data_IF_660639756351
#
_entry.id   IF_660639756351
#
_cell.length_a   1.000
_cell.length_b   1.000
_cell.length_c   1.000
_cell.angle_alpha   90.00
_cell.angle_beta   90.00
_cell.angle_gamma   90.00
#
_symmetry.space_group_name_H-M   'P 1'
#
loop_
_entity.id
_entity.type
_entity.pdbx_description
1 polymer ?
#
# COMPACT_ATOMS: atom_id res chain seq x y z
N UNK A 1 -5.87 21.99 -0.91
CA UNK A 1 -4.21 22.01 -1.48
C UNK A 1 -4.12 23.01 -1.50
N UNK A 2 -3.15 23.85 -1.72
CA UNK A 2 -2.76 25.07 -2.05
C UNK A 2 -1.30 25.24 -3.06
N UNK A 3 -1.08 25.53 -4.25
CA UNK A 3 -0.23 25.76 -4.95
C UNK A 3 1.20 26.32 -4.49
N UNK A 4 2.35 25.63 -4.37
CA UNK A 4 3.75 26.79 -4.24
C UNK A 4 3.87 27.39 -4.48
N UNK A 5 3.44 28.03 -5.68
CA UNK A 5 3.39 29.39 -6.25
C UNK A 5 2.16 29.66 -6.83
N UNK A 6 2.08 31.14 -6.32
CA UNK A 6 0.77 31.94 -7.58
C UNK A 6 0.66 31.71 -8.77
N UNK A 7 -0.56 31.12 -9.24
CA UNK A 7 -0.70 30.68 -10.93
C UNK A 7 -1.23 31.85 -11.44
N UNK A 8 -1.33 32.10 -12.31
CA UNK A 8 -1.97 32.74 -13.52
C UNK A 8 -3.30 31.77 -13.87
N UNK A 9 -4.29 32.70 -14.27
CA UNK A 9 -5.37 32.25 -14.95
C UNK A 9 -5.50 31.09 -15.51
N UNK A 10 -4.70 30.89 -16.33
CA UNK A 10 -4.56 30.03 -17.88
C UNK A 10 -3.35 29.09 -16.95
N UNK A 11 -4.12 27.78 -16.57
CA UNK A 11 -3.40 26.58 -16.19
C UNK A 11 -3.42 25.30 -17.27
N UNK A 12 -2.44 24.92 -17.68
CA UNK A 12 -2.29 23.57 -18.29
C UNK A 12 -2.57 22.17 -17.79
N UNK A 13 -3.48 21.37 -17.98
CA UNK A 13 -4.04 20.18 -16.86
C UNK A 13 -3.63 19.09 -18.14
N UNK A 14 -2.58 18.30 -17.40
CA UNK A 14 -2.06 16.95 -18.34
C UNK A 14 -2.43 15.63 -17.90
N UNK A 15 -3.41 14.86 -17.87
CA UNK A 15 -3.56 13.45 -17.35
C UNK A 15 -2.38 12.18 -17.75
N UNK A 16 -1.18 12.00 -17.29
CA UNK A 16 -0.60 11.32 -17.89
C UNK A 16 -0.85 9.90 -16.63
N UNK A 17 -1.75 9.60 -15.90
CA UNK A 17 -2.34 8.29 -16.03
C UNK A 17 -3.63 8.53 -15.15
N UNK A 18 -4.28 7.66 -14.98
CA UNK A 18 -5.38 7.78 -14.66
C UNK A 18 -5.95 8.50 -13.50
N UNK A 19 -4.54 8.07 -12.53
CA UNK A 19 -4.68 8.78 -11.61
C UNK A 19 -3.57 9.51 -10.71
N UNK A 20 -2.93 9.98 -12.04
CA UNK A 20 -1.87 11.01 -12.03
C UNK A 20 -2.17 12.39 -12.69
N UNK A 21 -2.19 13.64 -12.54
CA UNK A 21 -2.52 14.77 -13.44
C UNK A 21 -1.32 15.49 -12.78
N UNK A 22 -0.63 16.04 -13.91
CA UNK A 22 0.60 17.23 -14.35
C UNK A 22 -0.23 18.71 -14.31
N UNK A 23 -0.53 19.61 -13.54
CA UNK A 23 -0.42 21.05 -13.37
C UNK A 23 0.04 22.13 -13.62
N UNK A 24 0.24 22.46 -14.96
CA UNK A 24 1.52 23.06 -15.40
C UNK A 24 1.26 24.34 -15.13
N UNK A 25 1.38 25.69 -14.92
CA UNK A 25 1.34 27.05 -15.18
C UNK A 25 2.53 28.17 -14.77
N UNK A 26 1.95 29.10 -15.29
CA UNK A 26 3.01 30.43 -15.39
C UNK A 26 3.02 31.22 -13.88
N UNK A 27 4.08 31.31 -13.08
CA UNK A 27 3.64 32.12 -11.73
C UNK A 27 3.89 33.82 -12.84
N UNK A 28 2.96 34.52 -11.86
CA UNK A 28 3.26 36.22 -11.90
C UNK A 28 3.87 36.44 -11.44
N UNK A 29 4.63 36.16 -9.93
CA UNK A 29 6.01 36.49 -9.49
C UNK A 29 7.33 36.57 -9.93
N UNK A 30 7.86 35.53 -10.75
CA UNK A 30 8.95 35.27 -11.62
C UNK A 30 8.86 35.22 -12.81
N UNK A 31 7.86 34.90 -13.20
CA UNK A 31 7.52 34.48 -14.64
C UNK A 31 7.69 33.42 -15.12
N UNK A 32 8.44 32.20 -14.50
CA UNK A 32 8.75 31.50 -14.51
C UNK A 32 7.18 30.15 -14.89
N UNK A 33 8.07 29.08 -15.44
CA UNK A 33 6.98 27.84 -15.21
C UNK A 33 7.41 26.88 -14.53
N UNK A 34 6.18 26.80 -13.53
CA UNK A 34 6.18 26.14 -12.52
C UNK A 34 4.95 24.73 -12.58
N UNK A 35 5.13 23.55 -12.32
CA UNK A 35 3.96 21.93 -12.33
C UNK A 35 4.24 22.25 -10.74
N UNK A 36 2.64 21.39 -10.42
CA UNK A 36 2.28 20.84 -9.30
C UNK A 36 1.97 19.32 -10.09
N UNK A 37 2.06 18.64 -9.09
CA UNK A 37 1.21 16.65 -9.61
C UNK A 37 0.41 16.63 -8.71
N UNK A 38 -0.74 15.60 -9.26
CA UNK A 38 -2.50 15.72 -8.41
C UNK A 38 -1.91 13.97 -8.50
N UNK A 39 -1.33 13.60 -7.37
CA UNK A 39 -1.54 12.29 -7.44
C UNK A 39 -2.37 11.31 -6.36
N UNK A 40 -2.72 10.04 -6.97
CA UNK A 40 -3.90 9.84 -6.30
C UNK A 40 -3.96 7.97 -6.07
N UNK A 41 -3.50 7.46 -5.65
CA UNK A 41 -2.97 5.73 -5.26
C UNK A 41 -1.94 5.82 -4.92
N UNK A 42 -1.55 4.16 -5.33
CA UNK A 42 -0.15 3.43 -4.93
C UNK A 42 0.12 2.54 -5.77
N UNK A 43 1.51 1.86 -6.05
CA UNK A 43 1.80 0.39 -7.42
C UNK A 43 2.48 -0.30 -6.40
N UNK A 44 2.53 -0.31 -4.74
CA UNK A 44 3.02 -0.60 -4.22
C UNK A 44 2.16 -1.92 -3.24
N UNK A 45 2.19 -2.36 -1.85
CA UNK A 45 1.04 -2.91 -1.65
C UNK A 45 -0.02 -1.96 -0.40
N UNK A 46 0.08 -0.51 -0.71
CA UNK A 46 -1.05 0.11 0.11
C UNK A 46 0.10 0.04 1.49
N UNK A 47 1.16 -0.20 2.07
CA UNK A 47 1.35 -0.22 3.52
C UNK A 47 2.59 0.52 3.65
N UNK A 48 3.14 0.49 2.94
CA UNK A 48 4.69 1.77 3.57
C UNK A 48 4.53 2.50 1.80
N UNK A 49 5.20 3.78 1.85
CA UNK A 49 4.92 4.90 1.16
C UNK A 49 6.87 4.66 1.11
N UNK A 50 7.29 4.71 -0.20
CA UNK A 50 7.97 4.66 -1.08
C UNK A 50 8.57 5.91 -1.74
N UNK A 51 9.53 6.19 -2.04
CA UNK A 51 10.08 6.92 -3.12
C UNK A 51 10.27 6.46 -4.23
N UNK A 52 9.77 7.33 -5.26
CA UNK A 52 9.69 7.16 -6.90
C UNK A 52 10.89 6.96 -7.05
N UNK A 53 11.72 8.23 -6.54
CA UNK A 53 13.47 7.93 -6.99
C UNK A 53 13.94 6.88 -7.10
N UNK A 54 13.92 6.13 -5.42
CA UNK A 54 14.11 4.89 -5.31
C UNK A 54 13.57 3.30 -6.20
N UNK A 55 12.10 3.40 -6.26
CA UNK A 55 11.64 2.53 -7.16
C UNK A 55 11.78 2.48 -9.01
N UNK A 56 12.43 3.74 -9.41
CA UNK A 56 12.83 3.76 -10.24
C UNK A 56 13.90 3.61 -11.37
N UNK A 57 15.14 3.25 -9.79
CA UNK A 57 16.34 3.02 -10.10
C UNK A 57 16.67 1.65 -11.02
N UNK A 58 17.19 1.90 -12.06
CA UNK A 58 17.77 0.91 -13.09
C UNK A 58 17.76 1.66 -14.52
N UNK A 59 17.73 0.60 -15.78
CA UNK A 59 17.91 1.53 -16.98
C UNK A 59 16.60 1.21 -17.93
N UNK A 60 16.03 2.02 -18.70
CA UNK A 60 14.82 2.32 -19.20
C UNK A 60 15.06 2.89 -20.70
N UNK A 61 14.06 1.89 -21.39
CA UNK A 61 13.96 2.44 -23.38
C UNK A 61 12.35 2.25 -23.39
N UNK A 62 12.54 3.25 -24.37
CA UNK A 62 11.71 4.40 -24.58
C UNK A 62 10.61 3.20 -25.49
N UNK A 63 8.96 3.49 -25.64
CA UNK A 63 8.44 2.01 -26.36
C UNK A 63 7.57 3.03 -27.11
N UNK A 64 7.42 2.52 -28.37
CA UNK A 64 6.47 3.01 -29.69
C UNK A 64 6.84 3.74 -31.06
N UNK A 65 6.41 4.75 -31.66
CA UNK A 65 6.61 5.02 -32.57
C UNK A 65 7.66 6.44 -32.25
N UNK A 66 8.73 6.50 -32.89
CA UNK A 66 9.08 7.80 -33.25
C UNK A 66 10.34 7.77 -31.59
N UNK A 67 10.20 7.35 -30.95
CA UNK A 67 11.21 6.75 -29.86
C UNK A 67 12.72 6.39 -30.00
N UNK A 68 13.49 6.45 -30.97
CA UNK A 68 14.79 6.25 -31.50
C UNK A 68 15.62 7.53 -30.93
N UNK A 69 16.25 7.15 -29.99
CA UNK A 69 17.45 8.20 -29.21
C UNK A 69 16.82 8.38 -28.07
N UNK A 70 15.71 8.14 -27.03
CA UNK A 70 15.29 8.26 -26.24
C UNK A 70 15.74 6.80 -25.24
N UNK A 71 16.73 7.73 -24.21
CA UNK A 71 16.96 6.81 -23.23
C UNK A 71 16.86 7.18 -21.95
N UNK A 72 16.39 6.69 -20.68
CA UNK A 72 16.43 6.90 -19.26
C UNK A 72 16.96 5.97 -18.33
N UNK A 73 18.30 6.50 -17.47
CA UNK A 73 19.02 5.80 -16.73
C UNK A 73 18.65 6.62 -14.94
N UNK A 74 18.72 5.30 -14.12
CA UNK A 74 18.17 6.28 -13.04
C UNK A 74 19.01 5.16 -11.81
N UNK A 75 19.78 6.01 -11.30
CA UNK A 75 20.90 5.37 -11.09
C UNK A 75 21.12 6.18 -8.74
N UNK A 76 22.23 5.93 -8.26
CA UNK A 76 22.36 6.73 -7.31
C UNK A 76 23.12 7.73 -7.63
N UNK A 77 23.59 8.18 -8.79
CA UNK A 77 24.20 9.24 -9.62
C UNK A 77 23.24 9.91 -10.05
N UNK A 78 22.10 9.99 -9.72
CA UNK A 78 21.10 10.51 -10.53
C UNK A 78 19.80 9.97 -11.56
N UNK A 79 19.13 10.63 -12.09
CA UNK A 79 18.22 10.57 -13.07
C UNK A 79 18.68 11.24 -14.27
N UNK A 80 19.25 10.37 -15.52
CA UNK A 80 19.83 10.79 -16.95
C UNK A 80 18.59 10.56 -17.65
N UNK A 81 18.87 11.47 -18.29
CA UNK A 81 17.39 11.75 -19.72
C UNK A 81 18.07 11.98 -20.55
N UNK A 82 18.02 10.81 -21.65
CA UNK A 82 18.77 11.09 -23.39
C UNK A 82 17.31 11.10 -24.26
N UNK A 83 17.64 12.99 -24.81
CA UNK A 83 16.40 12.90 -25.57
C UNK A 83 17.11 13.40 -26.83
N UNK A 84 16.65 13.23 -28.11
CA UNK A 84 16.85 13.33 -29.15
C UNK A 84 17.35 15.06 -29.62
N UNK A 85 16.30 15.80 -29.49
CA UNK A 85 16.27 17.52 -29.06
C UNK A 85 17.49 18.07 -28.28
N UNK A 86 17.42 17.67 -26.65
CA UNK A 86 18.25 18.24 -25.94
C UNK A 86 19.09 17.67 -25.67
N UNK A 87 19.75 16.68 -25.87
CA UNK A 87 21.03 15.70 -25.68
C UNK A 87 20.98 15.12 -24.13
N UNK A 88 21.57 14.52 -23.66
CA UNK A 88 21.81 14.28 -22.50
C UNK A 88 21.89 15.40 -21.59
N UNK A 89 20.66 15.18 -20.11
CA UNK A 89 20.66 15.82 -18.71
C UNK A 89 20.51 14.72 -18.03
N UNK A 90 21.76 15.50 -16.89
CA UNK A 90 22.11 14.89 -15.66
C UNK A 90 20.87 15.83 -14.32
N UNK A 91 19.84 15.13 -13.59
CA UNK A 91 19.47 15.28 -12.51
C UNK A 91 19.92 14.74 -11.19
N UNK A 92 20.78 15.59 -10.64
CA UNK A 92 21.19 14.57 -9.56
C UNK A 92 19.60 14.41 -7.71
N UNK A 93 19.74 13.63 -6.94
CA UNK A 93 18.65 13.20 -6.13
C UNK A 93 18.09 14.40 -5.56
N UNK A 94 18.69 15.53 -5.04
CA UNK A 94 18.28 16.81 -4.76
C UNK A 94 17.21 17.96 -6.09
N UNK A 95 17.24 17.48 -7.25
CA UNK A 95 16.70 17.74 -8.74
C UNK A 95 15.95 17.06 -8.90
N UNK A 96 15.32 16.26 -7.84
CA UNK A 96 14.25 15.47 -7.76
C UNK A 96 13.49 15.90 -7.10
N UNK A 97 11.95 16.26 -7.12
CA UNK A 97 10.56 16.54 -6.55
C UNK A 97 9.88 15.60 -6.60
N UNK A 98 9.91 15.05 -5.48
CA UNK A 98 8.60 14.00 -5.05
C UNK A 98 6.71 14.64 -5.25
N UNK A 99 6.20 14.06 -5.69
CA UNK A 99 4.73 14.30 -5.62
C UNK A 99 4.19 12.57 -5.57
N UNK A 100 3.29 12.51 -3.88
CA UNK A 100 3.07 11.73 -3.78
C UNK A 100 3.73 9.65 -3.76
N UNK A 101 3.35 8.87 -4.28
CA UNK A 101 4.15 7.56 -4.69
C UNK A 101 3.98 7.83 -6.06
N UNK A 102 3.48 8.34 -6.77
CA UNK A 102 3.34 8.41 -8.43
C UNK A 102 4.21 8.84 -9.32
N UNK A 103 4.61 10.39 -8.64
CA UNK A 103 5.33 10.70 -9.52
C UNK A 103 6.93 11.62 -9.10
N UNK A 104 7.67 11.92 -10.16
CA UNK A 104 8.38 12.81 -9.67
C UNK A 104 8.85 14.27 -10.84
N UNK A 105 9.11 15.13 -10.21
CA UNK A 105 9.60 15.92 -11.12
C UNK A 105 11.15 16.16 -11.00
N UNK A 106 11.98 16.22 -12.45
CA UNK A 106 13.11 16.52 -12.48
C UNK A 106 13.64 18.01 -12.88
N UNK A 107 14.10 18.75 -11.74
CA UNK A 107 14.36 20.10 -11.80
C UNK A 107 15.80 20.55 -12.27
N UNK A 108 15.80 21.26 -12.88
CA UNK A 108 17.64 22.24 -12.90
C UNK A 108 16.84 23.57 -12.64
N UNK A 109 18.00 24.22 -11.56
CA UNK A 109 17.90 25.17 -10.43
C UNK A 109 16.59 25.80 -10.26
N UNK A 110 16.07 24.55 -9.57
CA UNK A 110 14.56 24.52 -8.70
C UNK A 110 13.77 24.61 -9.69
N UNK A 111 13.57 24.46 -10.87
CA UNK A 111 12.45 25.04 -11.94
C UNK A 111 12.43 23.45 -12.62
N UNK A 112 10.90 22.80 -12.86
CA UNK A 112 10.79 21.49 -13.30
C UNK A 112 10.82 21.78 -14.71
N UNK A 113 11.40 20.71 -15.65
CA UNK A 113 11.94 20.56 -16.56
C UNK A 113 10.94 19.04 -17.64
N UNK A 114 10.93 18.25 -16.34
CA UNK A 114 10.57 16.79 -16.83
C UNK A 114 9.55 16.52 -15.74
N UNK A 115 8.21 15.47 -15.83
CA UNK A 115 7.56 14.85 -14.69
C UNK A 115 7.64 13.31 -14.96
N UNK A 116 8.31 12.11 -14.07
CA UNK A 116 7.90 10.81 -14.57
C UNK A 116 7.45 10.93 -13.82
N UNK A 117 6.28 9.62 -14.00
CA UNK A 117 4.97 8.92 -13.41
C UNK A 117 5.41 7.69 -13.90
N UNK A 118 4.91 6.31 -12.83
CA UNK A 118 4.62 5.58 -12.57
C UNK A 118 3.00 5.00 -13.27
N UNK A 119 3.01 4.76 -14.02
CA UNK A 119 1.49 4.02 -14.64
C UNK A 119 0.82 3.20 -14.00
N UNK A 120 -0.61 3.18 -14.20
CA UNK A 120 -1.31 2.12 -13.49
C UNK A 120 -0.71 0.67 -13.55
N UNK A 121 -0.24 -0.05 -14.88
CA UNK A 121 0.66 -1.57 -15.26
C UNK A 121 1.59 -1.14 -14.19
N UNK A 122 2.21 -0.55 -13.25
CA UNK A 122 3.43 -0.31 -12.70
C UNK A 122 2.89 -1.57 -11.42
N UNK A 123 4.21 -2.55 -11.07
CA UNK A 123 3.84 -2.83 -9.77
C UNK A 123 5.51 -3.03 -8.82
N UNK A 124 5.28 -2.15 -8.04
CA UNK A 124 6.49 -2.03 -7.27
C UNK A 124 6.64 -3.15 -6.36
N UNK A 125 7.84 -3.65 -5.97
CA UNK A 125 8.31 -5.37 -5.24
C UNK A 125 8.17 -5.12 -3.98
N UNK A 126 7.53 -5.64 -2.72
CA UNK A 126 7.56 -5.68 -1.78
C UNK A 126 8.92 -5.59 -1.06
N UNK A 127 9.87 -6.52 -1.69
CA UNK A 127 11.23 -6.83 -1.36
C UNK A 127 12.01 -5.83 -2.20
N UNK A 128 12.33 -5.47 -3.15
CA UNK A 128 13.45 -5.01 -3.81
C UNK A 128 12.95 -3.88 -3.90
N UNK A 129 12.00 -3.20 -3.68
CA UNK A 129 11.82 -1.69 -3.52
C UNK A 129 12.16 -0.95 -5.06
N UNK A 130 11.28 -1.62 -5.71
CA UNK A 130 12.02 -1.36 -7.48
C UNK A 130 10.31 -1.70 -8.24
N UNK A 131 10.21 -1.03 -9.29
CA UNK A 131 9.32 -1.36 -10.25
C UNK A 131 9.48 -2.31 -10.81
N UNK A 132 9.00 -3.94 -10.65
CA UNK A 132 9.26 -5.24 -11.24
C UNK A 132 8.99 -5.54 -12.88
N UNK A 133 7.90 -4.53 -13.45
CA UNK A 133 7.14 -4.44 -14.16
C UNK A 133 6.02 -3.46 -14.64
N UNK A 134 5.82 -3.39 -15.60
CA UNK A 134 4.51 -2.11 -16.08
C UNK A 134 5.59 -0.86 -16.29
N UNK A 135 5.04 -0.08 -16.82
CA UNK A 135 5.41 1.43 -17.40
C UNK A 135 5.49 2.66 -17.06
N UNK A 136 6.47 3.49 -17.43
CA UNK A 136 6.43 4.67 -16.82
C UNK A 136 6.69 5.90 -18.18
N UNK A 137 6.17 6.90 -17.96
CA UNK A 137 6.07 7.97 -18.66
C UNK A 137 6.67 9.65 -18.54
N UNK A 138 7.54 10.03 -19.14
CA UNK A 138 8.13 11.26 -18.87
C UNK A 138 7.68 12.02 -20.25
N UNK A 139 7.09 13.71 -19.61
CA UNK A 139 7.00 14.60 -20.23
C UNK A 139 7.30 15.54 -19.83
N UNK A 140 7.51 16.37 -21.01
CA UNK A 140 7.96 17.62 -20.98
C UNK A 140 7.63 18.69 -19.90
N UNK A 141 7.88 19.60 -19.36
CA UNK A 141 7.39 19.95 -18.78
C UNK A 141 6.99 21.57 -19.30
N UNK A 142 5.94 22.11 -20.12
CA UNK A 142 5.61 23.47 -20.89
C UNK A 142 4.72 23.49 -21.01
N UNK A 143 3.98 24.95 -21.42
CA UNK A 143 3.06 25.23 -21.63
C UNK A 143 2.24 25.24 -22.81
N UNK A 144 3.43 24.71 -23.43
CA UNK A 144 2.88 24.00 -24.21
C UNK A 144 2.44 22.66 -25.04
N UNK A 145 1.90 22.23 -25.98
CA UNK A 145 1.29 20.91 -26.07
C UNK A 145 2.32 20.04 -26.56
N UNK A 146 2.55 19.18 -25.30
CA UNK A 146 3.39 17.91 -25.22
C UNK A 146 2.72 16.68 -25.14
N UNK A 147 3.80 15.74 -25.12
CA UNK A 147 2.63 14.24 -25.19
C UNK A 147 4.31 13.84 -24.39
N UNK A 148 3.55 13.15 -23.76
CA UNK A 148 4.19 12.03 -22.95
C UNK A 148 5.03 10.62 -23.68
N UNK A 149 6.28 10.05 -23.04
CA UNK A 149 7.13 9.31 -23.43
C UNK A 149 6.75 8.15 -22.88
N UNK A 150 6.52 7.13 -23.43
CA UNK A 150 6.90 5.67 -22.32
C UNK A 150 8.19 5.05 -22.30
N UNK A 151 8.51 4.58 -21.06
CA UNK A 151 9.65 3.47 -21.04
C UNK A 151 9.04 2.06 -20.15
N UNK A 152 9.81 1.17 -20.93
CA UNK A 152 9.96 -0.15 -20.07
C UNK A 152 11.32 -0.31 -19.70
N UNK A 153 11.42 -1.01 -18.61
CA UNK A 153 12.67 -0.95 -17.94
C UNK A 153 13.62 -2.43 -18.63
N UNK A 154 14.68 -1.78 -18.45
CA UNK A 154 15.70 -2.81 -19.91
C UNK A 154 16.96 -3.33 -19.12
N UNK A 155 17.01 -2.86 -18.04
CA UNK A 155 18.25 -2.83 -16.96
C UNK A 155 17.72 -3.16 -15.29
N UNK A 156 17.71 -3.59 -14.57
CA UNK A 156 17.86 -3.79 -12.86
C UNK A 156 19.27 -2.37 -12.67
N UNK A 157 18.81 -1.96 -11.73
CA UNK A 157 19.69 -0.90 -11.06
C UNK A 157 21.33 -1.80 -10.19
N UNK A 158 22.81 -1.85 -10.30
CA UNK A 158 23.92 -2.59 -10.23
C UNK A 158 23.56 -2.55 -9.02
N UNK A 159 23.92 -3.98 -8.19
CA UNK A 159 23.71 -4.36 -7.28
C UNK A 159 21.84 -5.18 -6.59
N UNK A 160 21.08 -4.91 -7.42
CA UNK A 160 19.62 -5.91 -8.02
C UNK A 160 20.12 -7.16 -8.20
N UNK A 161 21.93 -7.52 -8.12
CA UNK A 161 21.98 -9.11 -8.25
C UNK A 161 21.23 -9.43 -7.20
N UNK A 162 20.29 -10.04 -7.99
CA UNK A 162 19.53 -11.61 -7.39
C UNK A 162 20.45 -12.34 -6.23
N UNK A 163 20.81 -12.28 -5.20
CA UNK A 163 20.19 -12.80 -3.69
C UNK A 163 18.74 -13.21 -4.21
N UNK A 164 18.15 -13.79 -5.12
CA UNK A 164 16.77 -13.85 -4.71
C UNK A 164 16.94 -14.60 -3.34
N UNK A 165 16.66 -13.79 -2.41
CA UNK A 165 15.78 -14.16 -1.08
C UNK A 165 14.61 -14.85 -1.80
N UNK A 166 14.66 -16.12 -1.29
CA UNK A 166 13.16 -16.90 -1.90
C UNK A 166 11.89 -16.67 -1.24
N UNK A 167 11.66 -15.67 -2.35
CA UNK A 167 9.91 -15.18 -1.61
C UNK A 167 9.71 -16.12 -0.61
N UNK A 168 9.86 -16.00 0.36
CA UNK A 168 8.73 -17.15 1.71
C UNK A 168 8.19 -17.18 1.06
N UNK A 169 7.90 -18.52 1.14
CA UNK A 169 6.73 -19.49 0.86
C UNK A 169 5.38 -19.32 1.86
N UNK A 170 4.80 -19.56 1.60
CA UNK A 170 3.27 -19.21 2.14
C UNK A 170 3.66 -19.99 3.23
N UNK A 171 4.46 -21.28 3.38
CA UNK A 171 4.88 -21.82 4.64
C UNK A 171 5.84 -21.21 5.55
N UNK A 172 7.26 -20.61 5.06
CA UNK A 172 7.63 -19.77 5.75
C UNK A 172 7.05 -18.41 6.31
N UNK A 173 6.14 -17.67 5.55
CA UNK A 173 5.44 -16.57 6.34
C UNK A 173 4.58 -17.12 7.59
N UNK A 174 4.19 -18.23 7.34
CA UNK A 174 3.39 -18.61 8.08
C UNK A 174 4.30 -19.01 9.76
N UNK A 175 5.23 -19.65 9.18
CA UNK A 175 6.29 -20.14 10.26
C UNK A 175 7.09 -18.88 10.99
N UNK A 176 7.31 -17.71 10.01
CA UNK A 176 7.78 -16.19 11.27
C UNK A 176 6.82 -15.83 11.79
N UNK A 177 5.31 -15.74 10.88
CA UNK A 177 4.14 -14.95 11.97
C UNK A 177 3.96 -16.24 12.99
N UNK A 178 3.94 -17.23 13.62
CA UNK A 178 3.75 -18.36 14.34
C UNK A 178 4.80 -17.98 15.39
N UNK A 179 6.30 -17.97 14.55
CA UNK A 179 7.42 -17.48 16.12
C UNK A 179 7.26 -16.61 16.21
N UNK A 180 6.90 -15.63 15.71
CA UNK A 180 6.86 -13.83 16.04
C UNK A 180 5.56 -13.73 17.42
N UNK A 181 4.30 -14.54 16.99
CA UNK A 181 3.30 -14.76 18.10
C UNK A 181 3.85 -15.28 19.34
N UNK A 182 4.41 -16.69 19.30
CA UNK A 182 4.96 -17.62 20.19
C UNK A 182 5.98 -16.33 21.16
N UNK A 183 7.12 -16.17 20.40
CA UNK A 183 8.18 -14.88 21.46
C UNK A 183 7.54 -13.34 22.01
N UNK A 184 6.28 -13.27 20.95
CA UNK A 184 5.20 -12.49 22.34
C UNK A 184 4.80 -13.11 22.97
N UNK A 185 3.92 -13.87 22.99
CA UNK A 185 3.34 -14.22 24.45
C UNK A 185 4.22 -15.40 25.54
N UNK A 186 5.87 -15.52 25.15
CA UNK A 186 6.21 -15.89 26.00
C UNK A 186 7.39 -14.91 26.91
N UNK A 187 7.26 -13.54 26.22
CA UNK A 187 7.87 -12.19 26.73
C UNK A 187 6.73 -11.67 27.26
N UNK A 188 5.43 -11.61 27.15
CA UNK A 188 4.27 -11.00 27.60
C UNK A 188 2.73 -11.78 27.68
N UNK A 189 3.30 -13.28 28.25
CA UNK A 189 1.87 -14.57 28.63
C UNK A 189 0.23 -13.37 28.98
N UNK A 190 0.76 -12.03 29.38
CA UNK A 190 -1.24 -11.59 29.43
C UNK A 190 -0.86 -10.65 28.84
N UNK A 191 -0.14 -10.41 28.20
CA UNK A 191 0.02 -9.19 26.79
C UNK A 191 -0.14 -7.81 27.41
N UNK A 192 0.32 -7.78 28.78
CA UNK A 192 -0.30 -6.67 29.21
C UNK A 192 0.57 -5.08 29.00
N UNK A 193 1.32 -5.30 28.47
CA UNK A 193 2.33 -4.62 27.48
C UNK A 193 2.39 -4.26 26.17
N UNK A 194 1.33 -5.53 25.40
CA UNK A 194 1.34 -5.36 24.41
C UNK A 194 0.32 -4.29 24.16
N UNK A 195 0.62 -3.29 22.59
CA UNK A 195 -0.27 -2.47 21.85
C UNK A 195 -0.65 -3.10 20.89
N UNK A 196 -1.62 -3.14 20.96
CA UNK A 196 -2.47 -3.81 19.10
C UNK A 196 -2.19 -3.20 17.97
N UNK A 197 -2.35 -3.55 16.86
CA UNK A 197 -2.00 -2.79 15.71
C UNK A 197 -2.36 -3.70 14.42
N UNK A 198 -2.92 -2.33 13.70
CA UNK A 198 -4.39 -3.15 12.99
C UNK A 198 -3.73 -4.26 11.31
N UNK A 199 -2.57 -3.74 11.38
CA UNK A 199 -1.55 -5.07 10.66
C UNK A 199 -0.68 -5.75 11.09
N UNK A 200 -0.78 -5.75 12.49
CA UNK A 200 0.56 -6.92 13.45
C UNK A 200 -0.38 -7.16 14.05
N UNK A 201 -0.41 -7.79 15.44
CA UNK A 201 -1.11 -8.82 16.65
C UNK A 201 -2.19 -7.84 17.06
N UNK A 202 -3.51 -8.13 17.27
CA UNK A 202 -4.39 -7.60 17.84
C UNK A 202 -5.01 -8.79 19.15
N UNK A 203 -4.74 -7.63 20.29
CA UNK A 203 -4.63 -8.01 21.61
C UNK A 203 -6.66 -8.39 21.92
N UNK A 204 -6.81 -9.29 22.40
CA UNK A 204 -8.41 -9.55 22.74
C UNK A 204 -8.12 -9.58 24.48
N UNK A 205 -8.51 -9.34 25.56
CA UNK A 205 -8.64 -9.60 26.93
C UNK A 205 -10.14 -10.05 27.18
N UNK A 206 -10.08 -11.87 27.35
CA UNK A 206 -11.41 -12.16 27.85
C UNK A 206 -11.17 -13.64 28.74
N UNK A 207 -12.10 -14.20 29.16
CA UNK A 207 -12.66 -15.25 30.06
C UNK A 207 -13.08 -16.04 28.79
N UNK A 208 -13.24 -15.62 27.80
CA UNK A 208 -14.33 -16.49 26.94
C UNK A 208 -13.42 -17.60 26.32
N UNK A 209 -13.74 -18.42 26.04
CA UNK A 209 -13.28 -20.05 25.57
C UNK A 209 -13.28 -20.24 23.75
N UNK A 210 -14.48 -19.70 23.91
CA UNK A 210 -15.07 -19.68 21.79
C UNK A 210 -14.41 -19.12 21.07
N UNK A 211 -13.71 -19.83 20.32
CA UNK A 211 -12.58 -19.21 19.19
C UNK A 211 -13.65 -17.94 18.25
N UNK A 212 -14.32 -18.83 17.86
CA UNK A 212 -15.39 -18.03 17.19
C UNK A 212 -15.78 -16.64 17.76
N UNK A 213 -16.41 -16.47 19.10
CA UNK A 213 -16.16 -15.07 19.51
C UNK A 213 -14.94 -14.23 20.03
N UNK A 214 -13.71 -14.94 20.31
CA UNK A 214 -12.71 -14.53 20.08
C UNK A 214 -12.61 -13.81 18.52
N UNK A 215 -12.56 -14.50 17.99
CA UNK A 215 -12.41 -13.83 16.27
C UNK A 215 -13.16 -12.57 16.18
N UNK A 216 -14.38 -12.93 16.71
CA UNK A 216 -15.48 -11.52 16.20
C UNK A 216 -14.71 -10.29 17.08
N UNK A 217 -14.50 -10.68 18.56
CA UNK A 217 -13.94 -9.78 19.00
C UNK A 217 -12.14 -8.46 18.65
N UNK A 218 -11.82 -10.15 18.29
CA UNK A 218 -10.13 -9.58 17.55
C UNK A 218 -10.73 -8.14 16.14
N UNK A 219 -11.23 -9.06 15.36
CA UNK A 219 -11.95 -8.33 14.40
C UNK A 219 -12.38 -6.93 14.58
N UNK A 220 -13.25 -6.67 15.91
CA UNK A 220 -13.71 -5.49 16.06
C UNK A 220 -12.43 -4.68 16.32
N UNK A 221 -11.73 -5.19 17.41
CA UNK A 221 -10.75 -4.22 17.73
C UNK A 221 -10.14 -3.82 16.59
N UNK A 222 -9.81 -4.95 15.52
CA UNK A 222 -8.90 -4.22 14.74
C UNK A 222 -9.50 -3.42 13.66
N UNK A 223 -10.65 -3.20 13.19
CA UNK A 223 -11.60 -2.34 12.85
C UNK A 223 -11.49 -1.16 13.54
N UNK A 224 -11.62 -0.28 15.03
CA UNK A 224 -11.24 0.80 15.65
C UNK A 224 -9.51 1.09 15.71
N UNK A 225 -9.10 -0.03 15.02
CA UNK A 225 -8.21 0.74 14.66
C UNK A 225 -7.61 1.66 13.41
N UNK A 226 -8.73 0.77 12.62
CA UNK A 226 -8.74 1.39 11.36
C UNK A 226 -10.01 2.67 10.98
N UNK A 227 -10.58 2.37 12.05
CA UNK A 227 -11.41 3.83 11.53
C UNK A 227 -11.06 5.35 12.45
N UNK A 228 -9.82 5.29 12.40
CA UNK A 228 -9.31 6.48 12.95
C UNK A 228 -8.88 7.64 11.55
N UNK A 229 -9.54 6.73 10.46
CA UNK A 229 -9.38 7.82 9.50
C UNK A 229 -10.98 8.76 9.44
N UNK A 230 -11.92 8.80 10.07
CA UNK A 230 -13.15 9.85 10.18
C UNK A 230 -14.10 8.92 9.42
N UNK A 231 -14.25 7.68 8.85
CA UNK A 231 -15.13 6.49 8.28
C UNK A 231 -15.86 5.86 9.55
N UNK A 232 -17.27 5.62 9.10
CA UNK A 232 -18.03 5.13 9.89
C UNK A 232 -17.49 3.77 9.71
N UNK A 233 -17.73 2.50 10.38
CA UNK A 233 -17.59 1.06 9.87
C UNK A 233 -19.15 0.20 10.35
N UNK A 234 -19.69 0.04 9.66
CA UNK A 234 -20.91 -1.28 9.93
C UNK A 234 -20.58 -2.50 9.81
N UNK A 235 -19.97 -3.43 10.43
CA UNK A 235 -19.99 -4.58 9.94
C UNK A 235 -21.05 -6.01 10.43
N UNK A 236 -21.15 -6.95 9.42
CA UNK A 236 -21.88 -7.76 10.07
C UNK A 236 -20.96 -9.10 9.47
N UNK A 237 -20.55 -9.80 10.46
CA UNK A 237 -19.25 -11.18 10.02
C UNK A 237 -20.85 -12.47 9.83
N UNK A 238 -20.59 -12.71 8.76
CA UNK A 238 -21.68 -13.60 7.69
C UNK A 238 -21.48 -15.20 8.44
N UNK A 239 -20.42 -15.60 8.39
CA UNK A 239 -19.70 -16.86 8.39
C UNK A 239 -18.34 -17.12 9.32
N UNK A 240 -17.99 -18.29 9.64
CA UNK A 240 -16.57 -18.19 10.33
C UNK A 240 -16.23 -19.87 10.38
N UNK A 241 -15.15 -19.89 10.15
CA UNK A 241 -14.50 -21.23 10.00
C UNK A 241 -13.09 -21.91 10.56
N UNK A 242 -13.10 -22.60 11.55
CA UNK A 242 -11.94 -23.34 12.34
C UNK A 242 -11.25 -24.26 10.78
N UNK A 243 -9.81 -23.27 10.20
CA UNK A 243 -8.90 -24.18 9.31
C UNK A 243 -8.32 -25.25 9.77
N UNK A 244 -8.07 -24.89 11.22
CA UNK A 244 -6.66 -25.96 11.62
C UNK A 244 -6.31 -25.11 13.43
N UNK A 245 -6.25 -26.20 13.84
CA UNK A 245 -5.55 -25.91 15.33
C UNK A 245 -6.63 -26.45 16.62
N UNK A 246 -6.21 -25.54 17.35
CA UNK A 246 -7.56 -26.43 19.09
C UNK A 246 -7.86 -24.98 19.39
N UNK A 247 -8.11 -24.88 20.61
CA UNK A 247 -8.73 -23.78 21.45
C UNK A 247 -7.33 -23.03 21.92
N UNK A 248 -5.90 -23.31 21.72
CA UNK A 248 -5.04 -22.50 22.34
C UNK A 248 -3.97 -21.84 20.71
N UNK A 249 -4.40 -23.08 20.02
CA UNK A 249 -3.35 -21.95 18.99
C UNK A 249 -4.48 -22.83 17.67
N UNK A 250 -4.76 -21.64 16.86
CA UNK A 250 -5.84 -21.92 16.00
C UNK A 250 -5.42 -20.83 14.47
N UNK A 251 -6.12 -21.57 13.31
CA UNK A 251 -6.27 -20.45 12.37
C UNK A 251 -7.45 -20.53 12.16
N UNK A 252 -8.36 -19.06 12.11
CA UNK A 252 -10.12 -19.40 12.03
C UNK A 252 -10.25 -18.02 10.71
N UNK A 253 -11.27 -18.25 9.71
CA UNK A 253 -11.55 -17.82 8.68
C UNK A 253 -13.10 -17.26 9.10
N UNK A 254 -12.98 -15.71 8.62
CA UNK A 254 -14.36 -14.75 8.98
C UNK A 254 -14.48 -14.46 7.51
N UNK A 255 -15.52 -14.55 7.54
CA UNK A 255 -16.44 -14.15 6.34
C UNK A 255 -17.55 -12.91 6.48
N UNK A 256 -17.20 -11.48 6.32
CA UNK A 256 -17.77 -10.42 6.84
C UNK A 256 -18.46 -9.73 5.35
N UNK A 257 -19.55 -8.74 6.02
CA UNK A 257 -20.06 -7.96 5.26
C UNK A 257 -19.96 -6.22 5.91
N UNK A 258 -19.30 -5.42 5.45
CA UNK A 258 -18.45 -4.39 5.83
C UNK A 258 -19.50 -2.94 5.22
N UNK A 259 -19.73 -2.38 5.57
CA UNK A 259 -20.30 -0.75 5.05
C UNK A 259 -19.35 0.07 5.06
N UNK A 260 -19.09 1.05 4.73
CA UNK A 260 -18.06 2.21 5.00
C UNK A 260 -19.01 3.80 4.93
N UNK A 261 -19.16 4.35 5.79
CA UNK A 261 -19.76 5.66 5.51
C UNK A 261 -19.34 6.61 6.04
N UNK A 262 -19.25 7.79 5.39
CA UNK A 262 -19.06 9.55 5.86
C UNK A 262 -20.07 10.00 6.24
N UNK A 263 -20.00 10.69 7.69
CA UNK A 263 -20.83 11.28 7.99
C UNK A 263 -22.38 12.10 7.36
N UNK A 264 -23.37 12.42 8.05
CA UNK A 264 -24.94 12.19 7.66
C UNK A 264 -24.86 13.26 6.32
N UNK A 265 -25.26 11.53 5.12
CA UNK A 265 -25.79 12.33 3.58
C UNK A 265 -24.48 12.01 2.98
N UNK A 266 -23.36 11.17 3.07
CA UNK A 266 -21.96 10.58 2.37
C UNK A 266 -22.96 9.48 1.42
N UNK A 267 -21.76 9.13 0.39
CA UNK A 267 -22.06 7.50 -0.14
C UNK A 267 -21.50 6.28 0.54
N UNK A 268 -22.07 6.07 0.81
CA UNK A 268 -22.21 4.33 2.16
C UNK A 268 -21.21 3.17 0.60
N UNK A 269 -20.27 2.40 0.76
CA UNK A 269 -19.80 1.70 0.21
C UNK A 269 -20.16 0.58 1.09
N UNK A 270 -20.23 -0.81 0.40
CA UNK A 270 -20.27 -2.14 0.92
C UNK A 270 -19.81 -2.94 0.15
N UNK A 271 -18.69 -3.99 1.29
CA UNK A 271 -17.95 -4.89 0.68
C UNK A 271 -18.07 -6.21 1.62
N UNK A 272 -18.01 -7.18 0.62
CA UNK A 272 -17.88 -8.71 1.62
C UNK A 272 -16.56 -9.06 1.35
N UNK A 273 -15.87 -9.22 2.42
CA UNK A 273 -14.57 -9.45 2.58
C UNK A 273 -14.24 -11.15 3.16
N UNK A 274 -13.28 -11.65 3.26
CA UNK A 274 -12.90 -13.06 4.03
C UNK A 274 -11.83 -12.54 4.40
N UNK A 275 -11.23 -13.02 5.81
CA UNK A 275 -10.43 -12.50 6.43
C UNK A 275 -10.32 -13.92 7.40
N UNK A 276 -8.36 -13.93 7.58
CA UNK A 276 -7.77 -15.03 8.16
C UNK A 276 -6.92 -14.83 9.08
N UNK A 277 -7.53 -15.25 10.55
CA UNK A 277 -6.68 -15.10 11.81
C UNK A 277 -6.16 -15.87 11.99
N UNK A 278 -4.42 -16.14 12.48
CA UNK A 278 -3.61 -16.81 13.97
C UNK A 278 -4.35 -16.58 14.80
N UNK A 279 -4.96 -17.35 15.85
CA UNK A 279 -5.53 -16.53 17.14
C UNK A 279 -4.01 -17.65 18.34
N UNK A 280 -3.67 -17.35 19.04
CA UNK A 280 -2.70 -17.73 20.12
C UNK A 280 -3.41 -16.97 21.56
N UNK A 281 -3.77 -18.27 22.86
CA UNK A 281 -3.93 -18.22 23.94
C UNK A 281 -3.17 -17.77 25.11
N UNK A 282 -2.65 -16.65 25.38
CA UNK A 282 -2.35 -16.55 26.54
C UNK A 282 -2.63 -16.13 27.90
N UNK A 283 -2.39 -15.61 29.10
CA UNK A 283 -3.07 -15.63 29.92
C UNK A 283 -3.79 -14.74 30.56
N UNK A 284 -5.13 -14.68 30.40
CA UNK A 284 -6.27 -13.73 30.17
C UNK A 284 -6.64 -13.64 29.03
N UNK A 285 -5.82 -13.72 28.35
CA UNK A 285 -5.82 -13.11 26.91
C UNK A 285 -5.72 -13.65 25.61
N UNK A 286 -5.63 -13.21 24.34
CA UNK A 286 -5.57 -13.64 22.92
C UNK A 286 -4.82 -12.60 22.50
N UNK A 287 -3.62 -13.66 21.70
CA UNK A 287 -3.33 -12.88 20.57
C UNK A 287 -3.50 -13.15 18.99
N UNK A 288 -4.27 -12.15 18.22
CA UNK A 288 -4.73 -12.67 17.09
C UNK A 288 -3.61 -12.03 15.94
N UNK A 289 -3.41 -12.31 15.25
CA UNK A 289 -2.48 -11.69 14.15
C UNK A 289 -3.33 -11.90 12.74
N UNK A 290 -3.63 -11.21 12.16
CA UNK A 290 -3.86 -11.22 10.08
C UNK A 290 -3.09 -11.67 9.47
N UNK A 291 -3.30 -12.94 8.80
CA UNK A 291 -2.63 -13.30 7.57
C UNK A 291 -3.10 -13.25 6.41
N UNK A 292 -2.15 -12.43 5.83
CA UNK A 292 -2.14 -11.72 4.16
C UNK A 292 -2.02 -13.09 3.08
N UNK A 293 -2.29 -12.62 1.95
CA UNK A 293 -2.71 -13.81 1.08
C UNK A 293 -1.73 -14.76 0.69
N UNK A 294 -0.55 -14.10 1.08
CA UNK A 294 0.98 -14.98 0.57
C UNK A 294 1.43 -15.54 2.26
N UNK A 295 0.62 -15.72 3.58
CA UNK A 295 0.76 -16.32 4.45
C UNK A 295 -0.03 -17.58 4.49
N UNK A 296 0.70 -18.54 5.24
CA UNK A 296 -0.56 -19.76 5.58
C UNK A 296 -0.10 -19.53 7.20
N UNK A 297 -1.57 -19.38 7.31
CA UNK A 297 -1.74 -19.25 8.95
C UNK A 297 -1.69 -20.63 9.70
N UNK A 298 -2.32 -22.07 9.00
CA UNK A 298 -2.25 -23.40 9.50
C UNK A 298 -0.71 -23.62 9.86
N UNK A 299 -0.08 -22.94 9.63
CA UNK A 299 1.95 -24.05 9.69
C UNK A 299 2.03 -24.42 11.14
N UNK A 300 2.21 -25.64 11.08
CA UNK A 300 2.05 -26.44 12.55
C UNK A 300 1.45 -26.64 13.22
N UNK A 301 -0.04 -26.43 12.58
CA UNK A 301 -0.99 -27.06 13.19
C UNK A 301 -2.13 -28.04 12.22
N UNK A 302 -2.42 -29.06 13.17
CA UNK A 302 -3.37 -30.04 12.66
C UNK A 302 -4.60 -29.56 12.14
N UNK A 303 -4.94 -30.19 11.16
CA UNK A 303 -6.17 -30.36 10.70
C UNK A 303 -7.35 -31.09 11.82
N UNK A 304 -8.47 -30.20 11.67
CA UNK A 304 -9.99 -30.14 13.04
C UNK A 304 -10.42 -31.83 12.57
N UNK A 305 -10.35 -32.04 14.28
CA UNK A 305 -10.66 -33.49 13.87
C UNK A 305 -12.27 -33.67 13.50
N UNK A 306 -12.62 -32.76 12.98
CA UNK A 306 -14.61 -32.57 12.60
C UNK A 306 -14.37 -31.03 11.79
N UNK A 307 -15.63 -30.83 11.35
CA UNK A 307 -15.19 -29.08 10.16
C UNK A 307 -16.14 -28.49 11.48
N UNK A 308 -15.59 -27.33 11.95
CA UNK A 308 -16.40 -26.62 12.85
C UNK A 308 -16.41 -25.21 12.04
N UNK A 309 -17.52 -24.91 11.68
CA UNK A 309 -18.00 -23.43 11.47
C UNK A 309 -19.34 -23.04 11.88
N UNK A 310 -19.51 -21.54 11.61
CA UNK A 310 -20.99 -21.01 12.20
C UNK A 310 -21.17 -20.69 11.03
N UNK A 311 -22.57 -20.40 10.85
CA UNK A 311 -23.22 -19.23 10.02
C UNK A 311 -23.86 -18.27 11.23
N UNK A 312 -23.73 -17.00 11.21
CA UNK A 312 -23.85 -16.04 11.70
C UNK A 312 -24.13 -14.86 11.04
N UNK A 313 -25.20 -15.06 9.83
CA UNK A 313 -25.67 -14.21 9.37
C UNK A 313 -27.24 -13.33 9.66
N UNK A 314 -27.21 -12.59 9.88
CA UNK A 314 -28.26 -11.58 10.74
C UNK A 314 -28.44 -11.92 12.19
N UNK A 315 -27.17 -12.96 13.06
CA UNK A 315 -26.98 -12.80 14.29
C UNK A 315 -26.37 -11.94 15.15
N UNK A 316 -27.09 -10.18 15.22
CA UNK A 316 -26.89 -9.58 16.33
C UNK A 316 -25.40 -9.34 17.05
N UNK A 317 -25.20 -10.63 17.34
CA UNK A 317 -23.84 -10.45 18.37
C UNK A 317 -22.66 -10.72 17.84
N UNK A 318 -23.12 -10.84 16.13
CA UNK A 318 -22.03 -10.62 15.63
C UNK A 318 -21.94 -9.66 14.28
N UNK A 319 -22.70 -8.63 14.41
CA UNK A 319 -22.88 -7.30 14.21
C UNK A 319 -22.05 -6.37 14.93
N UNK A 320 -21.82 -5.63 14.37
CA UNK A 320 -20.90 -4.14 15.23
C UNK A 320 -20.37 -3.24 14.25
N UNK A 321 -20.79 -2.16 15.14
CA UNK A 321 -20.41 -0.47 14.78
C UNK A 321 -19.33 -0.15 15.28
N UNK A 322 -18.36 0.55 14.41
CA UNK A 322 -17.55 0.86 14.76
C UNK A 322 -17.63 2.84 14.37
N UNK A 323 -17.40 4.03 15.28
CA UNK A 323 -17.20 5.67 14.56
C UNK A 323 -16.30 5.86 14.22
N UNK A 324 -16.30 6.43 13.26
CA UNK A 324 -15.35 6.97 12.75
C UNK A 324 -14.48 8.02 13.29
N UNK A 325 -13.56 8.36 14.11
CA UNK A 325 -13.12 9.43 15.03
C UNK A 325 -12.36 10.09 13.87
N UNK A 326 -12.58 11.20 14.51
CA UNK A 326 -11.85 12.44 13.45
C UNK A 326 -10.59 12.80 14.35
N UNK A 327 -9.51 12.45 13.86
CA UNK A 327 -7.94 12.67 14.06
C UNK A 327 -8.30 14.58 14.38
N UNK A 328 -8.17 15.48 15.75
CA UNK A 328 -7.98 16.58 16.24
C UNK A 328 -6.33 16.84 15.77
#
# INVERSE_FOLDING_TARGET
>A
DAFPYTAEADMKLQWLADDACAVTYQSPDDGQVHQYVMTYGDRGNGITTYYVYNVVQGGWSAEGKNTAGWELTTGPEGITVVSPSDGEQVYEADDCVQFGTLAIALCENGLPQWTLVLLDDCAVGDVSDVVESGTIALCKVTMEKSAPIYFTRTAMPDGADMESAETPSKEENGKELRDRMKQTLREDPALSRYESDAYGGIRVVTDEEDIFWIARCGLEERYKLLAVNGVDVDCQILHMELLAGDRYDCAVRVKEKVTYGSDPGGETSASEMETTFRIMKGEGAYLLAWAGFDTDPAVGLDAPAMAMERDTAGNEDYHFFVPGEEAY
#
